data_IF_292202249266
#
_entry.id   IF_292202249266
#
_cell.length_a   1.000
_cell.length_b   1.000
_cell.length_c   1.000
_cell.angle_alpha   90.00
_cell.angle_beta   90.00
_cell.angle_gamma   90.00
#
_symmetry.space_group_name_H-M   'P 1'
#
loop_
_entity.id
_entity.type
_entity.pdbx_description
1 polymer ?
#
# COMPACT_ATOMS: atom_id res chain seq x y z
N UNK A 1 14.65 7.52 -24.74
CA UNK A 1 13.41 6.57 -25.33
C UNK A 1 12.70 5.33 -25.27
N UNK A 2 13.63 4.45 -24.57
CA UNK A 2 13.41 2.90 -24.40
C UNK A 2 12.57 2.88 -22.75
N UNK A 3 13.47 3.64 -21.87
CA UNK A 3 12.71 3.91 -20.33
C UNK A 3 11.57 4.30 -20.59
N UNK A 4 10.98 5.52 -21.47
CA UNK A 4 9.39 5.77 -21.51
C UNK A 4 8.94 5.23 -21.79
N UNK A 5 8.65 4.24 -23.04
CA UNK A 5 8.44 2.77 -23.56
C UNK A 5 7.65 2.13 -22.55
N UNK A 6 9.01 1.25 -21.32
CA UNK A 6 9.07 0.36 -20.57
C UNK A 6 7.72 1.15 -19.96
N UNK A 7 8.39 2.48 -19.07
CA UNK A 7 7.18 3.35 -18.08
C UNK A 7 5.51 3.32 -18.66
N UNK A 8 5.40 3.30 -19.51
CA UNK A 8 4.30 3.46 -20.44
C UNK A 8 3.23 2.32 -20.91
N UNK A 9 4.39 1.41 -20.75
CA UNK A 9 3.30 -0.27 -20.98
C UNK A 9 3.20 -0.71 -19.25
N UNK A 10 4.60 -0.58 -18.68
CA UNK A 10 3.87 -0.98 -17.34
C UNK A 10 2.53 -0.17 -16.84
N UNK A 11 2.70 1.16 -16.03
CA UNK A 11 1.47 2.06 -16.40
C UNK A 11 0.49 1.23 -16.83
N UNK A 12 -0.02 1.55 -18.29
CA UNK A 12 -0.91 0.64 -18.57
C UNK A 12 -0.99 -0.85 -18.28
N UNK A 13 -0.35 -1.42 -18.50
CA UNK A 13 -0.25 -2.84 -17.28
C UNK A 13 -1.37 -2.82 -16.31
N UNK A 14 -0.92 -1.95 -15.01
CA UNK A 14 -1.57 -1.37 -14.23
C UNK A 14 -2.73 -1.23 -14.13
N UNK A 15 -2.85 0.01 -15.28
CA UNK A 15 -4.38 -0.20 -15.17
C UNK A 15 -5.39 -0.56 -15.68
N UNK A 16 -4.67 -1.74 -16.32
CA UNK A 16 -5.35 -2.99 -16.79
C UNK A 16 -5.80 -3.46 -15.47
N UNK A 17 -4.75 -4.29 -14.73
CA UNK A 17 -5.08 -5.11 -13.67
C UNK A 17 -6.23 -4.48 -12.34
N UNK A 18 -6.01 -2.65 -12.35
CA UNK A 18 -6.76 -1.98 -11.68
C UNK A 18 -8.79 -2.18 -12.26
N UNK A 19 -8.65 -2.45 -13.26
CA UNK A 19 -10.11 -2.71 -13.90
C UNK A 19 -10.19 -3.95 -13.77
N UNK A 20 -9.47 -5.81 -14.50
CA UNK A 20 -9.38 -6.26 -14.12
C UNK A 20 -10.00 -6.85 -12.85
N UNK A 21 -8.89 -6.58 -11.95
CA UNK A 21 -9.27 -7.08 -10.61
C UNK A 21 -9.71 -5.81 -9.71
N UNK A 22 -10.53 -4.99 -9.97
CA UNK A 22 -11.16 -3.96 -8.92
C UNK A 22 -12.29 -4.54 -8.60
N UNK A 23 -12.88 -5.25 -9.08
CA UNK A 23 -14.11 -6.08 -8.62
C UNK A 23 -13.90 -7.19 -7.37
N UNK A 24 -12.39 -7.62 -6.82
CA UNK A 24 -12.02 -8.39 -5.92
C UNK A 24 -11.72 -7.27 -5.20
N UNK A 25 -12.84 -8.35 -4.10
CA UNK A 25 -12.34 -7.66 -2.42
C UNK A 25 -11.30 -8.51 -2.09
N UNK A 26 -10.68 -7.74 -0.84
CA UNK A 26 -9.95 -8.85 -0.32
C UNK A 26 -10.78 -10.06 0.76
N UNK A 27 -10.11 -10.82 1.20
CA UNK A 27 -10.45 -12.16 1.42
C UNK A 27 -9.85 -12.57 2.57
N UNK A 28 -9.82 -12.01 4.34
CA UNK A 28 -8.97 -12.36 4.97
C UNK A 28 -8.96 -13.67 5.51
N UNK A 29 -8.05 -14.47 6.27
CA UNK A 29 -8.26 -15.99 6.56
C UNK A 29 -9.29 -15.74 7.13
N UNK A 30 -10.18 -16.67 7.09
CA UNK A 30 -11.82 -17.17 8.22
C UNK A 30 -10.49 -17.85 9.65
N UNK A 31 -11.44 -17.02 10.33
CA UNK A 31 -11.11 -17.96 11.79
C UNK A 31 -11.48 -19.60 11.58
N UNK A 32 -12.53 -19.97 11.02
CA UNK A 32 -13.36 -21.92 10.67
C UNK A 32 -12.36 -22.09 10.27
N UNK A 33 -11.22 -22.18 9.15
CA UNK A 33 -10.58 -22.79 8.59
C UNK A 33 -9.49 -23.16 9.36
N UNK A 34 -9.55 -22.93 10.54
CA UNK A 34 -8.15 -22.67 11.54
C UNK A 34 -8.47 -23.93 12.67
N UNK A 35 -9.74 -24.29 13.16
CA UNK A 35 -10.43 -25.21 13.82
C UNK A 35 -10.71 -26.70 13.49
N UNK A 36 -11.64 -26.67 12.40
CA UNK A 36 -12.32 -27.66 11.46
C UNK A 36 -11.32 -29.19 10.97
N UNK A 37 -10.21 -28.90 10.69
CA UNK A 37 -9.25 -29.88 10.42
C UNK A 37 -8.38 -30.58 10.93
N UNK A 38 -8.27 -30.29 12.27
CA UNK A 38 -7.30 -31.22 13.41
C UNK A 38 -8.60 -32.19 14.18
N UNK A 39 -10.14 -32.01 14.36
CA UNK A 39 -10.98 -32.88 14.76
C UNK A 39 -11.05 -34.56 14.23
N UNK A 40 -9.77 -34.75 14.40
CA UNK A 40 -9.92 -36.62 14.21
C UNK A 40 -9.47 -37.53 15.45
N UNK A 41 -9.74 -36.52 16.53
CA UNK A 41 -10.53 -37.25 18.00
C UNK A 41 -11.67 -36.65 18.68
N UNK A 42 -11.95 -37.37 18.59
CA UNK A 42 -13.02 -37.61 19.70
C UNK A 42 -12.97 -36.96 21.23
N UNK A 43 -13.02 -36.06 21.56
CA UNK A 43 -13.30 -35.72 22.77
C UNK A 43 -14.14 -34.25 22.95
N UNK A 44 -14.95 -33.80 23.47
CA UNK A 44 -15.62 -33.11 24.19
C UNK A 44 -15.43 -32.04 24.09
N UNK A 45 -16.21 -30.67 23.66
CA UNK A 45 -16.39 -29.37 23.35
C UNK A 45 -15.48 -28.35 24.41
N UNK A 46 -13.84 -28.83 24.85
CA UNK A 46 -13.70 -27.26 25.47
C UNK A 46 -13.30 -26.51 24.77
N UNK A 47 -13.93 -25.03 25.66
CA UNK A 47 -13.48 -23.59 24.98
C UNK A 47 -12.34 -23.48 24.27
N UNK A 48 -12.03 -22.88 23.58
CA UNK A 48 -11.01 -22.09 22.50
C UNK A 48 -9.59 -21.62 23.45
N UNK A 49 -9.92 -21.41 25.08
CA UNK A 49 -8.91 -20.36 26.24
C UNK A 49 -8.33 -21.72 26.46
N UNK A 50 -8.66 -23.23 26.55
CA UNK A 50 -7.52 -23.70 27.12
C UNK A 50 -6.33 -24.38 25.66
N UNK A 51 -5.73 -23.73 24.63
CA UNK A 51 -5.36 -24.58 23.66
C UNK A 51 -3.94 -24.16 23.92
N UNK A 52 -3.05 -25.05 23.64
CA UNK A 52 -1.46 -25.06 24.00
C UNK A 52 -0.95 -23.22 23.58
N UNK A 53 0.09 -23.04 24.31
CA UNK A 53 0.35 -21.48 23.90
C UNK A 53 1.64 -21.75 22.74
N UNK A 54 1.87 -22.65 22.62
CA UNK A 54 2.96 -23.00 20.93
C UNK A 54 1.10 -22.86 19.83
N UNK A 55 0.60 -23.82 20.28
CA UNK A 55 -0.43 -23.68 19.18
C UNK A 55 -0.91 -22.97 18.77
N UNK A 56 -1.22 -21.62 19.75
CA UNK A 56 -1.17 -19.71 19.48
C UNK A 56 -0.27 -19.59 18.64
N UNK A 57 0.66 -19.10 19.12
CA UNK A 57 1.96 -18.48 18.53
C UNK A 57 1.90 -19.33 17.15
N UNK A 58 2.00 -20.31 16.62
CA UNK A 58 2.25 -20.75 15.47
C UNK A 58 0.54 -20.40 14.50
N UNK A 59 -0.39 -19.99 15.13
CA UNK A 59 -1.81 -19.57 14.22
C UNK A 59 -1.39 -18.53 14.21
N UNK A 60 -0.80 -17.48 14.78
CA UNK A 60 -0.75 -15.98 15.01
C UNK A 60 0.47 -15.56 13.99
N UNK A 61 1.34 -16.42 13.61
CA UNK A 61 2.52 -16.22 13.09
C UNK A 61 2.17 -17.08 11.63
N UNK A 62 1.56 -18.10 11.37
CA UNK A 62 0.58 -18.15 10.02
C UNK A 62 0.02 -17.23 9.78
N UNK A 63 -1.12 -16.56 10.59
CA UNK A 63 -1.35 -15.58 9.70
C UNK A 63 -0.64 -14.37 9.45
N UNK A 64 0.07 -14.25 10.61
CA UNK A 64 1.28 -12.40 10.18
C UNK A 64 2.06 -13.06 9.19
N UNK A 65 2.26 -14.28 8.90
CA UNK A 65 3.23 -14.68 7.10
C UNK A 65 2.40 -14.45 6.09
N UNK A 66 1.10 -14.81 6.48
CA UNK A 66 -0.21 -14.93 5.29
C UNK A 66 -0.22 -13.03 4.80
N UNK A 67 -0.72 -12.16 5.85
CA UNK A 67 -0.73 -10.67 6.11
C UNK A 67 1.08 -10.56 5.07
N UNK A 68 2.15 -10.01 5.54
CA UNK A 68 3.35 -10.23 5.09
C UNK A 68 3.09 -10.44 3.52
N UNK A 69 3.26 -12.07 3.09
CA UNK A 69 3.16 -12.04 2.14
C UNK A 69 2.43 -11.06 1.17
N UNK A 70 0.95 -10.97 1.60
CA UNK A 70 0.17 -10.23 0.39
C UNK A 70 0.22 -8.75 0.29
N UNK A 71 1.16 -8.34 1.69
CA UNK A 71 1.61 -7.07 1.67
C UNK A 71 2.88 -6.39 0.83
N UNK A 72 3.88 -7.78 0.96
CA UNK A 72 5.19 -7.51 0.05
C UNK A 72 4.52 -7.79 -1.37
N UNK A 73 3.41 -8.86 -1.80
CA UNK A 73 3.41 -8.63 -3.00
C UNK A 73 2.85 -7.16 -3.50
N UNK A 74 1.88 -6.56 -2.64
CA UNK A 74 1.19 -5.41 -3.77
C UNK A 74 2.14 -4.30 -2.90
N UNK A 75 2.47 -4.09 -1.81
CA UNK A 75 3.55 -3.44 -2.43
C UNK A 75 4.85 -3.35 -3.74
N UNK A 76 5.32 -4.65 -3.90
CA UNK A 76 6.25 -4.80 -5.26
C UNK A 76 5.46 -4.76 -6.32
N UNK A 77 4.06 -5.07 -6.52
CA UNK A 77 3.43 -5.20 -7.44
C UNK A 77 2.79 -3.60 -7.90
N UNK A 78 2.31 -2.78 -6.82
CA UNK A 78 2.19 -1.63 -7.48
C UNK A 78 3.32 -0.75 -7.37
N UNK A 79 4.41 -0.60 -6.62
CA UNK A 79 5.58 -0.14 -7.03
C UNK A 79 5.60 -0.27 -8.19
N UNK A 80 6.01 -1.27 -8.63
CA UNK A 80 6.52 -1.68 -10.08
C UNK A 80 5.46 -0.99 -11.32
N UNK A 81 4.41 -1.34 -11.01
CA UNK A 81 3.34 -1.26 -11.87
C UNK A 81 2.24 0.55 -12.30
N UNK A 82 2.63 1.17 -10.83
CA UNK A 82 2.29 1.68 -10.82
C UNK A 82 2.91 3.23 -10.42
N UNK A 83 3.66 3.38 -9.16
CA UNK A 83 4.27 4.38 -8.73
C UNK A 83 5.37 5.06 -8.94
N UNK A 84 6.32 3.84 -9.53
CA UNK A 84 7.38 4.40 -10.48
C UNK A 84 6.97 4.83 -12.04
N UNK A 85 6.61 3.97 -12.62
CA UNK A 85 6.23 4.17 -14.09
C UNK A 85 5.57 5.73 -14.44
N UNK A 86 4.43 5.95 -13.06
CA UNK A 86 3.10 6.75 -13.01
C UNK A 86 4.25 8.13 -12.58
N UNK A 87 5.28 8.14 -11.84
CA UNK A 87 5.34 9.64 -11.45
C UNK A 87 6.82 9.55 -12.20
N UNK A 88 7.90 8.88 -13.18
CA UNK A 88 8.34 9.30 -14.13
C UNK A 88 7.88 9.77 -15.29
N UNK A 89 6.65 9.51 -15.37
CA UNK A 89 5.81 9.81 -16.57
C UNK A 89 5.07 11.16 -16.35
N UNK A 90 4.56 11.45 -15.02
CA UNK A 90 4.62 12.69 -14.67
C UNK A 90 5.53 13.96 -14.42
N UNK A 91 6.73 13.10 -14.13
CA UNK A 91 7.92 14.45 -14.46
C UNK A 91 8.34 14.80 -15.43
N UNK A 92 8.47 13.73 -16.43
CA UNK A 92 8.28 13.81 -17.81
C UNK A 92 7.41 14.69 -18.74
N UNK A 93 6.16 14.47 -17.98
CA UNK A 93 4.40 15.69 -18.78
C UNK A 93 5.06 16.99 -18.75
N UNK A 94 5.42 17.21 -17.25
CA UNK A 94 5.84 18.60 -16.18
C UNK A 94 6.81 19.35 -17.18
N UNK A 95 7.89 18.07 -17.19
CA UNK A 95 9.45 19.27 -17.40
C UNK A 95 8.69 19.88 -19.65
N UNK A 96 7.69 18.60 -20.38
CA UNK A 96 7.68 19.02 -21.30
C UNK A 96 6.76 20.32 -21.21
N UNK A 97 5.89 20.59 -20.42
CA UNK A 97 5.29 21.91 -20.25
C UNK A 97 5.83 23.17 -19.90
N UNK A 98 7.26 22.65 -19.13
CA UNK A 98 8.21 23.94 -18.42
C UNK A 98 9.02 24.26 -19.46
N UNK A 99 9.29 24.55 -20.42
CA UNK A 99 10.56 24.44 -21.33
C UNK A 99 11.95 25.23 -20.57
N UNK A 100 11.15 26.56 -19.49
CA UNK A 100 12.11 27.06 -18.99
C UNK A 100 12.78 26.58 -17.69
N UNK A 101 12.15 25.22 -17.48
CA UNK A 101 12.56 24.44 -16.41
C UNK A 101 14.22 23.16 -17.06
N UNK A 102 14.37 23.47 -18.08
CA UNK A 102 15.37 21.94 -18.48
C UNK A 102 16.51 21.58 -17.80
N UNK A 103 17.08 23.03 -17.61
CA UNK A 103 18.77 23.35 -16.91
C UNK A 103 18.69 23.13 -15.54
N UNK A 104 17.51 22.97 -14.70
CA UNK A 104 17.53 22.75 -13.36
C UNK A 104 17.76 21.11 -12.87
N UNK A 105 17.90 21.09 -11.71
CA UNK A 105 18.54 20.27 -10.59
C UNK A 105 16.80 19.92 -9.77
N UNK A 106 15.83 18.88 -9.74
CA UNK A 106 15.11 18.79 -8.57
C UNK A 106 15.72 18.19 -7.30
N UNK A 107 14.91 18.48 -6.41
CA UNK A 107 15.35 18.09 -4.88
C UNK A 107 15.90 16.73 -4.79
N UNK A 108 15.85 15.59 -5.67
CA UNK A 108 16.49 14.52 -5.75
C UNK A 108 17.59 14.36 -6.66
N UNK A 109 18.22 15.53 -7.29
CA UNK A 109 19.19 15.80 -7.37
C UNK A 109 18.85 14.92 -9.42
N UNK A 110 17.73 14.93 -9.72
CA UNK A 110 17.83 14.29 -10.98
C UNK A 110 17.48 16.01 -11.73
N UNK A 111 17.99 15.49 -13.05
CA UNK A 111 18.31 16.19 -14.23
C UNK A 111 16.31 16.55 -14.48
N UNK A 112 15.96 17.39 -14.89
CA UNK A 112 14.49 17.63 -15.12
C UNK A 112 14.01 16.87 -16.62
N UNK A 113 13.27 16.27 -16.75
CA UNK A 113 12.49 16.30 -17.90
C UNK A 113 13.85 14.87 -18.63
N UNK A 114 14.59 14.38 -18.05
CA UNK A 114 15.31 13.46 -18.24
C UNK A 114 15.28 12.15 -17.55
N UNK A 115 15.02 10.61 -18.00
CA UNK A 115 15.12 9.16 -17.34
C UNK A 115 16.43 8.91 -17.78
N UNK A 116 16.75 8.54 -16.31
CA UNK A 116 17.91 7.96 -16.45
C UNK A 116 17.68 6.46 -16.07
N UNK A 117 18.61 5.68 -16.19
CA UNK A 117 18.36 4.27 -15.64
C UNK A 117 18.72 4.29 -13.33
N UNK A 118 19.87 5.28 -13.68
CA UNK A 118 20.22 5.48 -12.51
C UNK A 118 19.08 6.13 -10.87
N UNK A 119 18.52 7.15 -12.15
CA UNK A 119 17.21 7.77 -11.33
C UNK A 119 16.28 6.89 -11.11
N UNK A 120 15.99 6.09 -12.09
CA UNK A 120 14.39 5.28 -12.09
C UNK A 120 14.82 4.22 -10.88
N UNK A 121 16.20 4.10 -10.90
CA UNK A 121 16.50 3.01 -9.72
C UNK A 121 16.45 3.36 -8.50
N UNK A 122 16.92 4.40 -8.27
CA UNK A 122 17.15 5.22 -7.20
C UNK A 122 15.48 5.84 -6.73
N UNK A 123 14.76 6.38 -7.70
CA UNK A 123 13.19 6.71 -7.68
C UNK A 123 12.70 5.36 -6.70
N UNK A 124 12.87 4.38 -7.48
CA UNK A 124 12.52 2.75 -7.13
C UNK A 124 13.07 2.29 -5.33
N UNK A 125 14.00 2.69 -5.33
CA UNK A 125 14.30 2.14 -3.98
C UNK A 125 13.69 3.06 -3.08
N UNK A 126 14.21 4.72 -2.90
CA UNK A 126 14.11 5.18 -1.91
C UNK A 126 12.65 6.15 -2.20
N UNK A 127 11.67 5.91 -3.00
CA UNK A 127 10.69 6.74 -3.49
C UNK A 127 9.17 5.78 -3.09
N UNK A 128 9.57 5.01 -4.63
CA UNK A 128 8.58 4.25 -4.74
C UNK A 128 8.22 2.93 -3.98
N UNK A 129 8.89 2.65 -3.75
CA UNK A 129 9.14 1.03 -2.98
C UNK A 129 8.11 1.64 -1.40
N UNK A 130 9.12 2.41 -0.97
CA UNK A 130 8.98 2.66 0.48
C UNK A 130 7.29 3.26 0.74
N UNK A 131 7.22 4.26 0.38
CA UNK A 131 5.80 4.84 -0.29
C UNK A 131 4.56 3.81 -0.37
N UNK A 132 4.86 3.00 -1.41
CA UNK A 132 4.11 1.97 -1.77
C UNK A 132 4.01 0.94 -0.41
N UNK A 133 5.20 0.19 -0.11
CA UNK A 133 5.19 -0.27 1.37
C UNK A 133 4.31 -0.06 2.18
N UNK A 134 4.58 1.33 2.86
CA UNK A 134 3.90 1.88 4.07
C UNK A 134 2.28 1.95 3.37
N UNK A 135 1.65 2.48 2.16
CA UNK A 135 0.62 2.58 1.59
C UNK A 135 -0.20 1.25 1.65
N UNK A 136 0.74 -0.04 1.26
CA UNK A 136 0.41 -1.53 1.41
C UNK A 136 -0.21 -1.92 3.04
N UNK A 137 0.70 -0.95 4.06
CA UNK A 137 0.78 -1.70 5.14
C UNK A 137 -0.64 -0.58 6.39
N UNK A 138 -0.55 0.34 5.96
CA UNK A 138 -1.72 1.10 5.89
C UNK A 138 -3.05 0.54 5.97
N UNK A 139 -3.44 0.55 4.46
CA UNK A 139 -4.19 -0.44 3.50
C UNK A 139 -4.91 -1.30 4.71
N UNK A 140 -3.79 -2.44 4.73
CA UNK A 140 -3.86 -3.55 5.70
C UNK A 140 -4.35 -3.15 7.32
N UNK A 141 -4.02 -2.28 7.79
CA UNK A 141 -4.78 -2.19 9.08
C UNK A 141 -6.17 -1.50 8.67
N UNK A 142 -6.69 -0.18 7.58
CA UNK A 142 -8.06 0.31 7.53
C UNK A 142 -8.78 -0.58 6.62
N UNK A 143 -8.78 -1.62 5.95
CA UNK A 143 -9.55 -2.16 4.91
C UNK A 143 -10.77 -2.93 5.10
N UNK A 144 -10.71 -2.87 6.19
CA UNK A 144 -12.26 -3.24 7.11
C UNK A 144 -13.34 -2.02 7.17
N UNK A 145 -12.95 -0.76 7.12
CA UNK A 145 -13.58 0.41 7.24
C UNK A 145 -13.95 1.27 5.88
N UNK A 146 -13.03 0.36 4.86
CA UNK A 146 -13.50 0.60 3.34
C UNK A 146 -14.90 -0.32 2.80
N UNK A 147 -15.26 0.76 1.64
CA UNK A 147 -16.10 -0.16 1.11
C UNK A 147 -15.14 -1.36 0.55
N UNK A 148 -15.95 -2.21 -0.05
CA UNK A 148 -15.14 -3.62 -1.02
C UNK A 148 -15.21 -2.99 -2.31
N UNK A 149 -14.31 -3.94 -3.14
CA UNK A 149 -14.10 -3.50 -4.31
C UNK A 149 -13.27 -2.40 -4.95
N UNK A 150 -13.09 -1.92 -5.82
CA UNK A 150 -13.03 -0.66 -6.37
C UNK A 150 -13.00 0.59 -5.59
N UNK A 151 -14.45 0.66 -5.38
CA UNK A 151 -14.66 1.96 -4.34
C UNK A 151 -13.96 2.28 -3.13
N UNK A 152 -13.52 0.79 -2.64
CA UNK A 152 -12.58 0.54 -1.51
C UNK A 152 -11.10 1.36 -1.89
N UNK A 153 -10.59 1.23 -3.14
CA UNK A 153 -9.27 1.47 -3.54
C UNK A 153 -9.22 2.63 -3.86
N UNK A 154 -10.96 3.66 -4.81
CA UNK A 154 -10.88 5.05 -4.72
C UNK A 154 -10.76 5.81 -3.50
N UNK A 155 -11.27 5.45 -2.24
CA UNK A 155 -11.79 6.03 -0.91
C UNK A 155 -10.13 5.94 -0.62
N UNK A 156 -9.62 5.02 -0.68
CA UNK A 156 -8.29 4.71 0.00
C UNK A 156 -6.84 5.71 -0.79
N UNK A 157 -6.98 5.74 -2.29
CA UNK A 157 -6.94 6.48 -2.93
C UNK A 157 -6.62 8.35 -2.03
N UNK A 158 -8.10 8.54 -2.18
CA UNK A 158 -8.64 9.72 -2.09
C UNK A 158 -8.11 9.99 -0.15
N UNK A 159 -8.06 9.34 0.51
CA UNK A 159 -7.78 9.52 1.94
C UNK A 159 -5.90 9.55 1.68
N UNK A 160 -5.62 8.91 0.72
CA UNK A 160 -4.01 9.05 0.77
C UNK A 160 -4.01 10.73 0.28
N UNK A 161 -4.28 10.69 -0.80
CA UNK A 161 -4.57 12.51 -1.55
C UNK A 161 -4.47 13.64 -0.36
N UNK A 162 -5.71 13.24 0.52
CA UNK A 162 -6.24 14.42 1.98
C UNK A 162 -4.52 14.49 2.85
N UNK A 163 -4.58 13.15 3.13
CA UNK A 163 -3.72 13.04 4.28
C UNK A 163 -2.44 13.24 4.27
N UNK A 164 -2.34 12.32 2.85
CA UNK A 164 -0.48 11.90 3.27
C UNK A 164 0.08 12.89 1.88
N UNK A 165 -0.63 13.75 1.15
CA UNK A 165 -0.02 14.41 0.11
C UNK A 165 0.25 15.99 0.50
N UNK A 166 -0.46 16.52 1.53
CA UNK A 166 0.21 17.50 2.23
C UNK A 166 1.56 17.36 3.03
N UNK A 167 1.64 16.28 3.20
CA UNK A 167 3.05 16.25 4.17
C UNK A 167 3.79 15.62 3.54
N UNK A 168 3.96 15.23 2.42
CA UNK A 168 5.23 14.18 1.64
C UNK A 168 5.30 15.42 -0.20
N UNK A 169 6.34 14.97 -0.51
CA UNK A 169 6.57 15.41 -1.86
C UNK A 169 5.58 14.63 -2.37
N UNK A 170 5.26 15.10 -3.89
CA UNK A 170 6.01 16.53 -4.26
C UNK A 170 4.60 17.60 -3.97
N UNK A 171 3.43 17.21 -3.12
CA UNK A 171 2.20 18.58 -3.18
C UNK A 171 2.52 18.70 -1.51
N UNK A 172 3.45 19.15 -1.05
CA UNK A 172 3.84 20.19 0.00
C UNK A 172 3.86 21.70 -0.78
N UNK A 173 3.11 22.05 0.55
CA UNK A 173 3.12 24.03 0.18
C UNK A 173 4.58 24.53 -0.79
N UNK A 174 5.49 23.83 0.88
CA UNK A 174 6.68 24.66 0.71
C UNK A 174 7.89 23.55 -0.76
N UNK A 175 7.17 22.90 -1.63
CA UNK A 175 7.85 22.24 -2.49
C UNK A 175 8.44 23.37 -3.27
N UNK A 176 10.26 23.15 -3.23
CA UNK A 176 11.08 24.02 -4.47
C UNK A 176 10.30 23.65 -5.96
N UNK A 177 10.40 22.57 -5.75
CA UNK A 177 10.19 21.97 -7.52
C UNK A 177 9.13 22.73 -7.86
N UNK A 178 8.08 22.79 -7.32
CA UNK A 178 6.87 23.95 -8.40
C UNK A 178 7.35 25.66 -8.00
N UNK A 179 8.38 25.76 -7.67
CA UNK A 179 9.13 27.02 -7.86
C UNK A 179 9.64 27.11 -9.67
N UNK A 180 9.46 26.03 -10.21
CA UNK A 180 9.98 25.79 -12.34
C UNK A 180 8.65 24.96 -12.61
N UNK A 181 7.92 24.43 -12.26
CA UNK A 181 7.36 23.62 -12.93
C UNK A 181 5.81 23.75 -12.90
N UNK A 182 5.74 24.50 -14.32
CA UNK A 182 4.78 25.24 -14.55
C UNK A 182 4.00 24.46 -15.92
N UNK A 183 2.85 24.05 -15.72
CA UNK A 183 1.61 24.89 -14.78
C UNK A 183 1.11 24.27 -13.70
N UNK A 184 0.94 24.51 -12.56
CA UNK A 184 0.86 24.11 -10.87
C UNK A 184 -0.58 22.99 -11.01
N UNK A 185 -1.41 24.27 -11.50
CA UNK A 185 -2.91 22.88 -11.79
C UNK A 185 -2.29 21.23 -12.18
N UNK A 186 -1.55 21.21 -13.31
CA UNK A 186 -1.78 20.14 -13.78
C UNK A 186 -0.83 19.04 -13.42
N UNK A 187 0.44 19.78 -12.49
CA UNK A 187 0.60 18.77 -11.43
C UNK A 187 -0.03 18.55 -10.59
N UNK A 188 -0.39 19.06 -9.49
CA UNK A 188 -2.11 18.77 -8.92
C UNK A 188 -2.89 17.68 -9.79
N UNK A 189 -2.95 17.57 -10.54
CA UNK A 189 -4.23 16.94 -11.15
C UNK A 189 -3.58 15.62 -11.60
N UNK A 190 -2.13 15.21 -12.32
CA UNK A 190 -1.47 14.68 -12.33
C UNK A 190 -0.76 13.50 -11.10
N UNK A 191 -0.74 14.55 -10.21
CA UNK A 191 -0.25 13.45 -8.60
C UNK A 191 -1.64 12.96 -8.32
N UNK A 192 -2.69 14.06 -8.37
CA UNK A 192 -3.79 12.77 -8.16
C UNK A 192 -4.40 11.79 -8.53
N UNK A 193 -4.04 11.96 -9.68
CA UNK A 193 -4.15 10.64 -10.71
C UNK A 193 -3.25 9.05 -10.17
N UNK A 194 -2.05 9.82 -9.98
CA UNK A 194 -1.33 8.97 -9.19
C UNK A 194 -1.62 8.08 -7.79
N UNK A 195 -1.54 9.06 -6.72
CA UNK A 195 -2.27 8.43 -5.61
C UNK A 195 -3.67 7.80 -5.61
N UNK A 196 -4.68 8.51 -6.43
CA UNK A 196 -5.48 7.62 -6.66
C UNK A 196 -5.80 6.47 -7.16
N UNK A 197 -4.70 6.35 -8.28
CA UNK A 197 -4.46 4.88 -8.97
C UNK A 197 -4.05 3.87 -8.03
N UNK A 198 -3.01 4.69 -7.20
CA UNK A 198 -1.89 3.82 -6.48
C UNK A 198 -2.74 2.88 -5.14
N UNK A 199 -3.98 3.91 -4.56
CA UNK A 199 -4.74 3.26 -3.80
C UNK A 199 -5.87 2.15 -4.63
N UNK A 200 -6.50 2.60 -5.89
CA UNK A 200 -7.43 1.69 -6.45
C UNK A 200 -6.40 0.07 -7.68
N UNK A 201 -5.20 0.33 -7.67
CA UNK A 201 -3.83 -0.76 -7.63
C UNK A 201 -3.74 -1.59 -6.72
N UNK A 202 -3.26 -1.21 -5.61
CA UNK A 202 -3.29 -1.24 -4.61
C UNK A 202 -4.62 -2.17 -3.72
N UNK A 203 -5.61 -1.77 -3.97
CA UNK A 203 -7.16 -2.69 -2.85
C UNK A 203 -7.01 -3.97 -4.66
N UNK A 204 -6.60 -3.67 -5.92
CA UNK A 204 -7.10 -4.68 -6.70
C UNK A 204 -6.06 -5.71 -6.46
N UNK A 205 -4.69 -5.51 -6.36
CA UNK A 205 -3.64 -6.62 -6.20
C UNK A 205 -3.82 -7.28 -4.53
N UNK A 206 -4.56 -6.59 -3.90
CA UNK A 206 -4.56 -7.06 -2.37
C UNK A 206 -5.63 -8.64 -2.73
N UNK A 207 -6.94 -8.07 -3.52
CA UNK A 207 -8.54 -8.70 -3.80
C UNK A 207 -8.16 -9.95 -4.45
N UNK A 208 -6.71 -9.84 -5.41
CA UNK A 208 -6.48 -10.90 -6.58
C UNK A 208 -5.55 -11.65 -5.75
N UNK A 209 -4.68 -11.22 -5.23
CA UNK A 209 -3.47 -12.39 -4.63
C UNK A 209 -3.82 -12.86 -3.19
N UNK A 210 -4.75 -12.24 -2.26
CA UNK A 210 -5.58 -12.75 -0.83
C UNK A 210 -6.47 -14.07 -1.64
N UNK A 211 -7.00 -13.99 -2.42
CA UNK A 211 -8.01 -15.24 -2.99
C UNK A 211 -6.98 -16.38 -3.64
N UNK A 212 -5.64 -16.07 -3.95
CA UNK A 212 -5.13 -17.16 -4.36
C UNK A 212 -4.02 -17.56 -3.16
N UNK A 213 -3.94 -16.89 -1.83
CA UNK A 213 -3.13 -17.45 -0.92
C UNK A 213 -4.20 -18.31 -0.33
N UNK A 214 -3.60 -19.50 0.38
CA UNK A 214 -4.18 -20.45 0.82
C UNK A 214 -3.79 -20.35 2.19
N UNK A 215 -4.01 -20.28 3.72
CA UNK A 215 -3.50 -19.99 4.62
C UNK A 215 -2.59 -21.51 5.24
N UNK A 216 -3.03 -22.72 4.38
CA UNK A 216 -2.11 -24.05 4.45
C UNK A 216 -1.89 -24.81 2.99
N UNK A 217 -1.07 -23.69 2.22
CA UNK A 217 -0.54 -23.72 0.72
C UNK A 217 -0.06 -25.79 0.91
N UNK A 218 -0.27 -25.98 -0.05
CA UNK A 218 0.27 -27.56 -0.69
C UNK A 218 1.96 -27.24 -0.78
N UNK A 219 2.80 -25.87 -0.52
CA UNK A 219 4.04 -26.16 -0.89
C UNK A 219 4.21 -24.92 -0.02
N UNK A 220 4.36 -24.37 1.10
CA UNK A 220 4.56 -23.26 1.77
C UNK A 220 5.99 -22.93 1.35
N UNK A 221 6.58 -23.21 0.87
CA UNK A 221 8.04 -22.56 0.23
C UNK A 221 7.59 -21.58 -1.27
N UNK A 222 6.78 -22.14 -1.76
CA UNK A 222 6.52 -21.38 -2.90
C UNK A 222 5.57 -20.02 -2.46
N UNK A 223 4.50 -20.37 -1.71
CA UNK A 223 3.68 -19.58 -1.25
C UNK A 223 4.69 -18.34 -0.18
N UNK A 224 5.76 -19.01 0.38
CA UNK A 224 6.55 -17.84 1.05
C UNK A 224 7.26 -16.71 0.00
N UNK A 225 7.47 -17.41 -0.83
CA UNK A 225 8.11 -16.77 -2.00
C UNK A 225 8.64 -15.31 -2.31
N UNK A 226 7.42 -14.75 -2.38
CA UNK A 226 7.39 -13.17 -2.25
C UNK A 226 8.14 -12.95 -1.26
N UNK A 227 8.11 -13.26 0.00
CA UNK A 227 8.84 -12.57 1.37
C UNK A 227 10.59 -12.55 0.79
N UNK A 228 11.18 -13.09 0.10
CA UNK A 228 12.90 -13.18 -0.65
C UNK A 228 12.79 -11.72 -1.32
N UNK A 229 11.77 -11.48 -1.56
CA UNK A 229 11.73 -9.68 -2.09
C UNK A 229 12.26 -8.72 -0.69
N UNK A 230 11.83 -9.45 0.26
CA UNK A 230 11.93 -8.30 1.19
C UNK A 230 13.66 -8.48 2.16
N UNK A 231 14.27 -9.91 1.29
CA UNK A 231 15.88 -10.31 1.88
C UNK A 231 16.25 -9.11 0.70
N UNK A 232 16.00 -8.92 -0.47
CA UNK A 232 16.34 -8.14 -1.23
C UNK A 232 16.73 -6.87 -0.95
N UNK A 233 15.06 -6.01 -0.21
CA UNK A 233 14.93 -4.97 0.40
C UNK A 233 14.98 -5.05 1.96
N UNK A 234 16.11 -4.70 2.63
CA UNK A 234 16.31 -5.36 3.77
C UNK A 234 15.43 -4.74 5.04
N UNK A 235 15.25 -3.43 4.34
CA UNK A 235 14.59 -2.18 5.11
C UNK A 235 13.16 -2.82 5.61
N UNK A 236 12.32 -3.08 4.76
CA UNK A 236 11.01 -3.91 4.75
C UNK A 236 11.29 -5.46 5.18
N UNK A 237 12.22 -6.04 4.98
CA UNK A 237 12.47 -7.40 6.07
C UNK A 237 12.54 -6.87 7.44
N UNK A 238 12.89 -6.21 7.45
CA UNK A 238 13.47 -6.07 9.26
C UNK A 238 11.92 -5.39 9.95
N UNK A 239 11.23 -4.34 9.25
CA UNK A 239 10.05 -4.14 9.89
C UNK A 239 9.06 -5.04 10.03
N UNK A 240 9.01 -6.17 8.62
CA UNK A 240 8.34 -7.31 8.79
C UNK A 240 8.67 -8.23 10.03
N UNK A 241 10.41 -8.26 9.89
CA UNK A 241 10.74 -9.43 11.09
C UNK A 241 9.95 -9.43 12.64
N UNK A 242 10.35 -7.92 12.84
CA UNK A 242 9.82 -6.92 14.27
C UNK A 242 8.11 -7.07 14.41
N UNK A 243 7.64 -7.31 13.07
CA UNK A 243 6.23 -7.47 13.21
C UNK A 243 6.14 -8.76 13.61
N UNK A 244 6.81 -9.83 13.02
CA UNK A 244 6.75 -11.33 13.30
C UNK A 244 6.80 -11.44 14.96
N UNK A 245 7.79 -10.74 15.32
CA UNK A 245 8.12 -11.08 16.64
C UNK A 245 7.06 -10.46 17.59
N UNK A 246 6.71 -9.53 17.18
CA UNK A 246 5.41 -8.32 18.50
C UNK A 246 4.14 -9.32 18.00
N UNK A 247 3.80 -10.08 17.00
CA UNK A 247 2.64 -10.98 16.84
C UNK A 247 2.59 -12.31 17.85
N UNK A 248 4.21 -12.96 17.95
CA UNK A 248 4.48 -13.91 18.52
C UNK A 248 4.05 -13.32 19.84
N UNK A 249 5.07 -12.46 20.36
CA UNK A 249 4.60 -11.89 22.21
C UNK A 249 3.38 -11.73 22.20
N UNK A 250 2.70 -10.92 21.33
CA UNK A 250 1.27 -10.35 21.32
C UNK A 250 0.36 -12.12 21.87
N UNK A 251 0.54 -12.95 20.79
CA UNK A 251 0.05 -13.95 21.15
C UNK A 251 0.27 -14.92 22.39
N UNK A 252 1.46 -14.37 22.44
CA UNK A 252 1.55 -15.85 24.05
C UNK A 252 1.08 -14.73 25.08
N UNK A 253 0.98 -13.21 25.14
CA UNK A 253 0.19 -12.43 26.34
C UNK A 253 -1.58 -12.41 26.22
N UNK A 254 -1.87 -12.32 25.07
CA UNK A 254 -3.32 -11.72 24.88
C UNK A 254 -4.18 -12.89 24.45
N UNK A 255 -5.09 -13.95 24.72
CA UNK A 255 -5.67 -14.98 24.20
C UNK A 255 -6.41 -14.39 23.22
N UNK A 256 -7.13 -12.66 23.37
CA UNK A 256 -8.71 -12.86 22.77
C UNK A 256 -8.41 -11.35 21.85
N UNK A 257 -7.18 -10.97 21.16
CA UNK A 257 -7.61 -9.74 20.44
C UNK A 257 -8.16 -10.07 19.55
N UNK A 258 -8.24 -11.26 19.02
CA UNK A 258 -9.12 -11.44 17.42
C UNK A 258 -10.65 -11.25 18.13
N UNK A 259 -11.59 -11.39 18.66
CA UNK A 259 -12.64 -11.08 18.99
C UNK A 259 -13.23 -9.97 19.00
N UNK A 260 -12.33 -8.60 19.58
CA UNK A 260 -12.71 -7.48 20.13
C UNK A 260 -12.54 -6.67 18.95
N UNK A 261 -11.80 -6.63 17.81
CA UNK A 261 -11.13 -6.33 16.83
C UNK A 261 -12.41 -6.53 15.37
N UNK A 262 -13.23 -7.60 15.81
CA UNK A 262 -14.25 -7.94 14.63
C UNK A 262 -15.76 -7.09 15.32
N UNK A 263 -15.38 -6.43 16.52
CA UNK A 263 -16.82 -5.65 17.13
C UNK A 263 -17.41 -4.19 16.12
N UNK A 264 -18.58 -4.24 16.34
CA UNK A 264 -19.53 -2.95 16.16
C UNK A 264 -18.72 -1.92 16.27
N UNK A 265 -18.37 -2.11 17.74
CA UNK A 265 -18.28 -0.44 18.46
C UNK A 265 -16.51 -0.73 17.94
N UNK A 266 -15.60 -1.33 17.99
CA UNK A 266 -14.30 -1.08 16.99
C UNK A 266 -14.80 -0.60 15.41
N UNK A 267 -15.55 -1.09 14.64
CA UNK A 267 -15.90 -0.82 13.10
C UNK A 267 -16.11 0.70 13.39
N UNK A 268 -17.13 1.33 13.83
CA UNK A 268 -17.67 2.58 14.27
C UNK A 268 -16.67 3.63 14.70
N UNK A 269 -16.01 3.14 15.61
CA UNK A 269 -14.80 3.77 15.87
C UNK A 269 -13.73 4.49 14.84
N UNK A 270 -13.21 3.28 14.21
CA UNK A 270 -12.65 3.44 13.11
C UNK A 270 -12.86 4.52 12.12
N UNK A 271 -14.26 4.53 12.20
CA UNK A 271 -14.79 5.16 10.58
C UNK A 271 -14.70 6.33 11.22
N UNK A 272 -15.01 6.66 12.49
CA UNK A 272 -14.92 7.88 13.29
C UNK A 272 -14.00 8.82 13.15
N UNK A 273 -12.52 7.90 13.01
CA UNK A 273 -11.41 8.53 13.68
C UNK A 273 -10.79 8.99 12.36
N UNK A 274 -11.25 7.87 10.68
CA UNK A 274 -10.80 8.22 9.60
C UNK A 274 -11.42 9.45 9.31
N UNK A 275 -12.75 9.77 9.52
CA UNK A 275 -13.42 10.46 9.18
C UNK A 275 -12.87 12.13 9.83
N UNK A 276 -12.97 12.01 11.13
CA UNK A 276 -12.06 13.01 12.01
C UNK A 276 -10.80 13.32 11.38
N UNK A 277 -10.08 12.23 11.18
CA UNK A 277 -8.13 12.48 10.88
C UNK A 277 -8.54 13.50 9.11
N UNK A 278 -9.52 13.33 8.46
CA UNK A 278 -9.81 13.37 7.35
C UNK A 278 -10.38 14.79 7.27
N UNK A 279 -11.16 15.62 8.37
CA UNK A 279 -11.45 16.57 8.04
C UNK A 279 -10.40 17.48 9.05
N UNK A 280 -9.90 17.02 9.61
CA UNK A 280 -8.39 17.74 10.53
C UNK A 280 -7.46 18.22 9.44
N UNK A 281 -7.22 16.99 8.26
CA UNK A 281 -5.89 17.00 7.09
C UNK A 281 -6.77 18.09 5.97
N UNK A 282 -8.12 17.75 5.77
CA UNK A 282 -8.61 18.57 4.48
C UNK A 282 -8.23 20.12 4.51
N UNK A 283 -8.23 21.31 5.40
CA UNK A 283 -7.53 22.90 5.35
C UNK A 283 -6.11 22.70 4.77
N UNK A 284 -5.42 21.92 4.92
CA UNK A 284 -4.07 21.45 4.71
C UNK A 284 -4.15 21.17 3.06
N UNK A 285 -4.35 20.32 2.96
CA UNK A 285 -4.97 19.79 1.27
C UNK A 285 -5.30 20.84 0.34
N UNK A 286 -6.37 21.63 0.82
CA UNK A 286 -7.50 22.87 0.23
C UNK A 286 -5.83 23.61 -0.13
N UNK A 287 -5.45 24.27 1.14
CA UNK A 287 -3.91 25.52 1.28
C UNK A 287 -2.96 24.88 0.15
N UNK A 288 -2.29 23.62 0.24
CA UNK A 288 -1.79 23.00 -0.37
C UNK A 288 -1.82 23.18 -2.31
N UNK A 289 -3.23 22.47 -2.38
CA UNK A 289 -3.45 22.63 -3.64
C UNK A 289 -3.77 24.19 -4.67
N UNK A 290 -4.53 25.01 -3.36
CA UNK A 290 -4.59 26.33 -4.25
C UNK A 290 -3.63 26.86 -4.27
N UNK A 291 -2.36 26.88 -3.52
CA UNK A 291 -1.38 27.62 -3.45
C UNK A 291 -0.70 27.27 -4.73
N UNK A 292 -0.19 26.19 -4.87
CA UNK A 292 0.47 25.01 -6.37
C UNK A 292 -0.46 25.75 -7.20
N UNK A 293 -2.16 25.58 -7.30
CA UNK A 293 -2.62 25.88 -8.85
C UNK A 293 -2.86 27.02 -9.15
N UNK A 294 -2.30 28.36 -8.19
CA UNK A 294 -2.36 29.49 -8.49
C UNK A 294 -0.75 29.86 -9.57
N UNK A 295 -0.09 29.41 -9.19
CA UNK A 295 1.81 29.30 -9.66
C UNK A 295 1.65 28.66 -11.09
#
# INVERSE_FOLDING_TARGET
>A
MLIVIVCSALALCGLVLMVLWGRLSLSPPDAADTGAADTDSTDTAAAPASAPRARRVRLALRRYLWWATVVTVASFGTALLWTLPASRLIMRALALTSPDATDFFTEAQAFVGTISFEGTLSLFLFGALPGAFLSAVVFAFIYRWLPRGWLGGLIYGLLLLVIGAPNEDPLRPDNPDFGFIEPGWLAVVLFSILLIGQGMLLAAVFGWYSRRLPLRPRRPWLAASPLLATVVYVPIGVVLLIGAGVTALGALVVPSIGRWWVSRTVRWAGLVVLAVLTLIALPGFIGAVTFIASH
#
